data_IF_369057890160
#
_entry.id   IF_369057890160
#
_cell.length_a   1.000
_cell.length_b   1.000
_cell.length_c   1.000
_cell.angle_alpha   90.00
_cell.angle_beta   90.00
_cell.angle_gamma   90.00
#
_symmetry.space_group_name_H-M   'P 1'
#
loop_
_entity.id
_entity.type
_entity.pdbx_description
1 polymer ?
#
# COMPACT_ATOMS: atom_id res chain seq x y z
N UNK A 1 6.04 -5.49 0.67
CA UNK A 1 6.17 -4.27 0.03
C UNK A 1 6.19 -4.64 -1.60
N UNK A 2 5.15 -4.31 -1.81
CA UNK A 2 4.94 -4.53 -3.47
C UNK A 2 4.54 -2.87 -4.39
N UNK A 3 4.12 -3.09 -5.51
CA UNK A 3 4.29 -2.05 -6.49
C UNK A 3 4.98 -0.80 -6.41
N UNK A 4 4.17 0.30 -6.76
CA UNK A 4 5.01 1.44 -6.99
C UNK A 4 5.81 2.17 -6.16
N UNK A 5 6.73 1.69 -5.80
CA UNK A 5 8.11 1.82 -4.48
C UNK A 5 9.11 2.04 -5.08
N UNK A 6 10.55 2.42 -4.97
CA UNK A 6 11.42 2.40 -5.75
C UNK A 6 12.29 0.87 -5.25
N UNK A 7 11.97 0.35 -4.28
CA UNK A 7 12.33 -1.05 -3.89
C UNK A 7 11.44 -2.22 -3.48
N UNK A 8 10.69 -2.64 -4.74
CA UNK A 8 9.63 -3.74 -3.93
C UNK A 8 10.57 -4.89 -3.66
N UNK A 9 9.58 -5.81 -2.65
CA UNK A 9 10.15 -6.79 -2.04
C UNK A 9 9.60 -7.25 -0.78
N UNK A 10 10.36 -8.59 -0.02
CA UNK A 10 10.18 -8.80 1.31
C UNK A 10 11.11 -7.85 2.55
N UNK A 11 10.87 -7.83 3.10
CA UNK A 11 11.36 -6.49 4.21
C UNK A 11 11.11 -7.31 5.65
N UNK A 12 12.96 -7.92 6.38
CA UNK A 12 12.35 -8.29 7.58
C UNK A 12 12.29 -6.68 8.78
N UNK A 13 11.25 -7.03 9.74
CA UNK A 13 11.40 -6.24 10.84
C UNK A 13 12.69 -6.16 11.35
N UNK A 14 12.99 -4.95 11.30
CA UNK A 14 14.51 -4.40 11.96
C UNK A 14 14.14 -4.18 14.00
N UNK A 15 12.68 -3.62 14.06
CA UNK A 15 12.82 -3.93 15.49
C UNK A 15 10.92 -3.64 15.93
N UNK A 16 10.56 -3.69 16.99
CA UNK A 16 9.25 -4.30 17.45
C UNK A 16 8.43 -3.17 17.30
N UNK A 17 8.64 -2.00 17.24
CA UNK A 17 7.86 -0.82 17.23
C UNK A 17 8.13 0.12 15.38
N UNK A 18 8.70 -0.68 14.91
CA UNK A 18 9.06 -0.43 13.39
C UNK A 18 7.53 0.00 12.80
N UNK A 19 7.23 1.27 12.29
CA UNK A 19 5.89 1.78 11.56
C UNK A 19 5.95 1.64 9.55
N UNK A 20 5.03 2.06 9.17
CA UNK A 20 4.70 1.79 8.03
C UNK A 20 5.88 3.01 7.01
N UNK A 21 5.81 3.93 7.80
CA UNK A 21 6.96 5.11 7.29
C UNK A 21 8.13 4.77 7.23
N UNK A 22 8.52 4.03 8.24
CA UNK A 22 10.08 3.24 8.44
C UNK A 22 10.28 2.20 6.99
N UNK A 23 9.52 1.55 7.14
CA UNK A 23 9.46 0.59 5.63
C UNK A 23 9.43 1.22 4.64
N UNK A 24 8.77 2.19 4.58
CA UNK A 24 8.85 3.42 2.97
C UNK A 24 9.61 3.80 2.83
N UNK A 25 10.47 4.34 4.09
CA UNK A 25 11.85 4.75 3.79
C UNK A 25 13.26 3.92 3.50
N UNK A 26 12.68 2.87 4.32
CA UNK A 26 13.69 1.80 3.30
C UNK A 26 13.67 1.18 2.28
N UNK A 27 12.42 1.21 1.70
CA UNK A 27 12.21 1.00 0.60
C UNK A 27 12.46 1.97 -0.55
N UNK A 28 12.96 3.18 0.04
CA UNK A 28 13.74 4.35 -1.00
C UNK A 28 12.06 4.63 -1.57
N UNK A 29 11.04 5.41 -1.02
CA UNK A 29 10.27 5.83 -1.14
C UNK A 29 9.35 5.71 -1.66
N UNK A 30 8.15 6.33 -2.58
CA UNK A 30 7.37 6.11 -3.45
C UNK A 30 7.87 6.49 -4.58
N UNK A 31 7.65 6.00 -5.87
CA UNK A 31 8.11 6.04 -7.30
C UNK A 31 6.65 7.56 -7.57
N UNK A 32 7.29 8.48 -8.48
CA UNK A 32 6.38 9.91 -9.09
C UNK A 32 4.91 9.34 -9.47
N UNK A 33 4.43 7.89 -10.18
CA UNK A 33 3.55 7.54 -10.08
C UNK A 33 2.85 6.65 -9.10
N UNK A 34 3.31 6.43 -8.19
CA UNK A 34 2.32 5.81 -6.65
C UNK A 34 0.85 6.90 -6.48
N UNK A 35 0.49 5.64 -6.32
CA UNK A 35 -1.16 6.46 -5.59
C UNK A 35 -1.14 5.76 -4.54
N UNK A 36 -1.06 7.07 -3.43
CA UNK A 36 -1.27 6.57 -1.97
C UNK A 36 -2.37 6.33 -1.65
N UNK A 37 -3.29 7.35 -2.20
CA UNK A 37 -4.92 6.70 -1.53
C UNK A 37 -5.77 5.54 -1.65
N UNK A 38 -4.51 5.13 -2.98
CA UNK A 38 -4.89 3.46 -2.97
C UNK A 38 -4.40 2.60 -2.17
N UNK A 39 -3.29 2.97 -1.67
CA UNK A 39 -2.81 1.79 -0.86
C UNK A 39 -3.76 0.77 0.06
N UNK A 40 -3.05 -0.39 0.03
CA UNK A 40 -3.61 -1.32 0.34
C UNK A 40 -2.76 -2.26 1.80
N UNK A 41 -3.50 -2.24 2.79
CA UNK A 41 -2.81 -2.56 3.61
C UNK A 41 -3.06 -4.01 4.61
N UNK A 42 -2.44 -5.22 4.49
CA UNK A 42 -3.04 -6.56 4.72
C UNK A 42 -1.96 -7.30 6.13
N UNK A 43 -2.80 -7.22 6.68
CA UNK A 43 -2.49 -7.89 8.06
C UNK A 43 -2.88 -9.86 8.17
N UNK A 44 -2.27 -10.29 7.66
CA UNK A 44 -2.51 -12.36 7.73
C UNK A 44 -2.72 -13.22 9.15
N UNK A 45 -1.42 -12.22 10.31
CA UNK A 45 -1.57 -12.56 11.23
C UNK A 45 -2.76 -12.17 11.98
N UNK A 46 -3.42 -13.40 13.21
CA UNK A 46 -4.56 -13.38 13.67
C UNK A 46 -5.82 -12.80 13.25
N UNK A 47 -5.91 -12.91 11.66
CA UNK A 47 -6.82 -13.17 10.83
C UNK A 47 -7.47 -11.52 10.76
N UNK A 48 -6.57 -10.65 11.14
CA UNK A 48 -6.57 -9.34 10.69
C UNK A 48 -8.01 -8.94 9.65
N UNK A 49 -7.15 -9.38 8.69
CA UNK A 49 -7.49 -9.00 6.84
C UNK A 49 -6.86 -7.69 6.63
N UNK A 50 -7.86 -6.90 5.86
CA UNK A 50 -7.33 -5.83 5.60
C UNK A 50 -7.61 -4.60 6.39
N UNK A 51 -6.68 -4.29 6.94
CA UNK A 51 -6.30 -2.92 8.04
C UNK A 51 -6.80 -1.29 6.97
N UNK A 52 -7.42 -0.63 7.95
CA UNK A 52 -7.26 0.72 6.97
C UNK A 52 -6.25 1.46 7.66
N UNK A 53 -5.77 2.31 6.26
CA UNK A 53 -4.30 2.83 6.21
C UNK A 53 -4.69 4.09 5.37
N UNK A 54 -4.35 5.05 5.81
CA UNK A 54 -4.38 6.22 5.36
C UNK A 54 -3.15 6.67 5.33
N UNK A 55 -2.40 6.76 4.06
CA UNK A 55 -1.27 6.38 3.39
C UNK A 55 -0.61 7.50 3.51
N UNK A 56 -1.80 8.68 3.21
CA UNK A 56 -0.94 10.27 2.58
C UNK A 56 -1.02 10.49 4.24
N UNK A 57 -2.35 10.42 5.16
CA UNK A 57 -1.63 11.14 6.21
C UNK A 57 -0.26 10.26 7.27
N UNK A 58 0.10 9.32 6.37
CA UNK A 58 0.98 8.83 7.24
C UNK A 58 2.51 9.70 6.87
N UNK A 59 2.45 9.68 5.08
CA UNK A 59 3.58 10.14 4.59
C UNK A 59 3.50 11.92 5.35
N UNK A 60 2.69 12.34 5.41
CA UNK A 60 2.30 14.17 6.16
C UNK A 60 3.13 13.65 7.64
N UNK A 61 2.57 13.13 8.35
CA UNK A 61 2.74 12.60 9.47
C UNK A 61 3.78 11.56 10.21
N UNK A 62 4.61 10.94 9.74
CA UNK A 62 5.90 9.74 9.88
C UNK A 62 5.56 9.79 11.56
N UNK A 63 5.30 8.55 12.14
CA UNK A 63 5.05 8.29 13.70
C UNK A 63 3.93 8.59 14.41
N UNK A 64 3.06 9.60 13.66
CA UNK A 64 1.86 9.54 14.25
C UNK A 64 0.74 8.52 14.24
N UNK A 65 -0.31 8.66 15.01
CA UNK A 65 -1.36 7.57 15.69
C UNK A 65 -1.79 6.91 14.09
N UNK A 66 -1.75 7.41 12.65
CA UNK A 66 -2.36 6.71 11.64
C UNK A 66 -1.20 6.19 11.23
N UNK A 67 -0.06 5.87 11.60
CA UNK A 67 1.47 5.33 11.03
C UNK A 67 1.20 4.19 12.05
N UNK A 68 0.80 2.75 11.11
CA UNK A 68 0.66 1.36 11.95
C UNK A 68 2.03 1.23 12.03
N UNK A 69 2.00 0.43 13.68
CA UNK A 69 3.06 0.04 13.78
C UNK A 69 2.99 -1.48 12.81
N UNK A 70 4.48 -1.93 12.51
CA UNK A 70 4.21 -3.09 11.31
C UNK A 70 4.23 -4.60 12.28
N UNK A 71 3.86 -5.93 11.76
CA UNK A 71 3.50 -7.23 12.78
C UNK A 71 4.27 -7.64 10.97
N UNK A 72 4.80 -9.27 11.98
CA UNK A 72 4.69 -10.55 10.66
C UNK A 72 3.73 -10.35 10.17
N UNK A 73 3.97 -10.68 8.89
CA UNK A 73 2.52 -11.43 7.80
C UNK A 73 2.18 -9.52 7.25
N UNK A 74 2.32 -8.62 7.57
CA UNK A 74 1.97 -7.57 6.91
C UNK A 74 2.35 -7.62 5.64
N UNK A 75 1.22 -7.24 4.91
CA UNK A 75 1.77 -6.56 3.54
C UNK A 75 0.93 -5.25 3.12
N UNK A 76 2.00 -4.31 2.37
CA UNK A 76 1.50 -3.17 1.54
C UNK A 76 1.56 -3.05 0.28
N UNK A 77 0.81 -2.94 -0.57
CA UNK A 77 1.12 -2.33 -1.83
C UNK A 77 0.36 -1.06 -2.46
N UNK A 78 0.85 -0.55 -3.22
CA UNK A 78 1.01 0.82 -3.50
C UNK A 78 0.63 0.69 -4.92
N UNK A 79 -0.62 0.91 -5.20
CA UNK A 79 -1.06 0.98 -6.95
C UNK A 79 -0.64 2.24 -7.93
N UNK A 80 -0.40 2.06 -9.33
CA UNK A 80 -0.08 2.79 -9.89
C UNK A 80 -0.78 4.06 -10.20
N UNK A 81 -0.86 5.09 -9.78
CA UNK A 81 -1.94 6.19 -10.72
C UNK A 81 -2.51 6.24 -11.95
N UNK A 82 -3.29 5.10 -11.63
CA UNK A 82 -4.30 5.42 -13.21
C UNK A 82 -4.98 6.26 -13.49
N UNK A 83 -5.40 6.89 -14.04
CA UNK A 83 -6.21 8.09 -14.91
C UNK A 83 -7.41 7.63 -15.45
N UNK A 84 -7.49 6.18 -15.27
CA UNK A 84 -8.46 5.43 -16.33
C UNK A 84 -9.99 5.38 -15.52
N UNK A 85 -10.97 5.84 -15.59
CA UNK A 85 -12.23 5.37 -14.79
C UNK A 85 -12.39 4.04 -15.51
N UNK A 86 -12.70 2.88 -15.48
CA UNK A 86 -13.34 1.88 -16.03
C UNK A 86 -15.07 1.39 -14.79
N UNK A 87 -15.81 2.21 -15.50
CA UNK A 87 -17.18 1.72 -15.50
C UNK A 87 -17.53 0.53 -15.91
N UNK A 88 -17.80 -0.50 -15.15
CA UNK A 88 -18.41 -1.68 -15.25
C UNK A 88 -19.81 -1.92 -15.01
N UNK A 89 -20.57 -1.95 -15.83
CA UNK A 89 -22.29 -1.40 -15.78
C UNK A 89 -22.43 -3.21 -15.71
N UNK A 90 -23.16 -3.38 -15.23
CA UNK A 90 -24.10 -4.61 -15.21
C UNK A 90 -24.67 -5.25 -16.82
N UNK A 91 -24.35 -5.91 -17.47
CA UNK A 91 -25.11 -6.02 -18.40
C UNK A 91 -24.31 -6.31 -20.16
N UNK A 92 -23.63 -7.40 -20.26
CA UNK A 92 -23.62 -8.06 -21.39
C UNK A 92 -23.75 -7.79 -22.71
N UNK A 93 -21.86 -7.62 -23.27
CA UNK A 93 -21.71 -8.24 -24.32
C UNK A 93 -20.61 -7.77 -24.99
N UNK A 94 -18.99 -8.58 -25.06
CA UNK A 94 -18.41 -8.46 -25.87
C UNK A 94 -17.35 -7.32 -26.79
N UNK A 95 -16.37 -7.41 -26.19
CA UNK A 95 -15.49 -6.51 -27.37
C UNK A 95 -13.96 -5.92 -26.58
N UNK A 96 -12.95 -6.55 -26.40
CA UNK A 96 -11.80 -5.58 -26.14
C UNK A 96 -11.13 -4.89 -28.05
N UNK A 97 -11.57 -3.49 -27.29
CA UNK A 97 -10.83 -3.03 -28.54
C UNK A 97 -9.13 -2.90 -28.19
N UNK A 98 -8.52 -3.32 -29.35
CA UNK A 98 -7.46 -3.20 -29.25
C UNK A 98 -6.90 -3.30 -30.88
#
# INVERSE_FOLDING_TARGET
MAGEVRFPGTYALSRKDERVSDLLKRAGGLLPSAYAGGAQFFRAVNQAGRVNLDLERVLERPGGPEDVALQLGDSLEIPEYLPTVRVEGAGNAAGSLL
#
